data_IF_594340875996
#
_entry.id   IF_594340875996
#
_cell.length_a   1.000
_cell.length_b   1.000
_cell.length_c   1.000
_cell.angle_alpha   90.00
_cell.angle_beta   90.00
_cell.angle_gamma   90.00
#
_symmetry.space_group_name_H-M   'P 1'
#
loop_
_entity.id
_entity.type
_entity.pdbx_description
1 polymer ?
#
# COMPACT_ATOMS: atom_id res chain seq x y z
N UNK A 1 -4.80 -16.30 -18.55
CA UNK A 1 -4.00 -14.67 -17.81
C UNK A 1 -3.00 -15.10 -17.08
N UNK A 2 -2.02 -14.75 -17.03
CA UNK A 2 -0.93 -14.28 -16.28
C UNK A 2 -0.69 -13.83 -14.64
N UNK A 3 -1.44 -14.16 -13.39
CA UNK A 3 -1.85 -13.79 -12.17
C UNK A 3 -0.53 -12.78 -12.37
N UNK A 4 -0.85 -11.58 -11.98
CA UNK A 4 0.28 -10.66 -11.72
C UNK A 4 0.44 -10.52 -9.97
N UNK A 5 1.37 -10.95 -9.84
CA UNK A 5 2.16 -10.69 -8.34
C UNK A 5 2.80 -9.34 -8.20
N UNK A 6 2.61 -8.51 -7.00
CA UNK A 6 3.53 -6.87 -6.98
C UNK A 6 3.45 -7.66 -5.40
N UNK A 7 5.03 -7.51 -5.22
CA UNK A 7 5.58 -7.20 -3.97
C UNK A 7 5.47 -5.28 -3.63
N UNK A 8 5.10 -4.86 -2.51
CA UNK A 8 5.08 -3.04 -2.09
C UNK A 8 6.28 -2.96 -0.92
N UNK A 9 6.92 -2.81 -0.95
CA UNK A 9 8.17 -2.58 -0.09
C UNK A 9 7.45 -1.10 0.75
N UNK A 10 7.64 -0.69 1.89
CA UNK A 10 7.09 0.41 2.56
C UNK A 10 5.47 0.88 2.59
N UNK A 11 4.96 0.48 4.15
CA UNK A 11 3.54 0.94 4.32
C UNK A 11 3.22 1.92 4.67
N UNK A 12 4.05 3.08 4.37
CA UNK A 12 3.50 4.81 4.38
C UNK A 12 2.52 4.79 3.89
N UNK A 13 1.63 5.95 3.80
CA UNK A 13 0.57 6.75 2.82
C UNK A 13 0.20 6.49 1.50
N UNK A 14 1.52 6.25 0.95
CA UNK A 14 1.82 6.20 -0.77
C UNK A 14 1.71 4.29 -0.60
N UNK A 15 1.89 3.83 0.23
CA UNK A 15 2.54 1.90 -0.14
C UNK A 15 0.67 1.58 0.20
N UNK A 16 0.25 2.28 1.34
CA UNK A 16 -1.24 2.03 1.52
C UNK A 16 -2.30 2.51 0.36
N UNK A 17 -2.07 3.07 -0.07
CA UNK A 17 -2.94 3.87 -0.97
C UNK A 17 -2.91 3.15 -2.02
N UNK A 18 -1.40 2.80 -3.05
CA UNK A 18 -1.44 1.68 -3.77
C UNK A 18 -1.95 0.29 -3.70
N UNK A 19 -1.58 -0.20 -2.45
CA UNK A 19 -2.33 -1.34 -2.04
C UNK A 19 -3.95 -1.43 -2.25
N UNK A 20 -4.51 -0.42 -1.38
CA UNK A 20 -5.88 -0.28 -1.72
C UNK A 20 -6.41 -0.05 -3.55
N UNK A 21 -5.47 0.39 -4.49
CA UNK A 21 -5.85 0.58 -5.62
C UNK A 21 -6.20 -0.51 -6.48
N UNK A 22 -4.75 -1.05 -5.96
CA UNK A 22 -3.97 -3.08 -6.47
C UNK A 22 -5.32 -3.60 -5.82
N UNK A 23 -5.64 -3.99 -4.64
CA UNK A 23 -6.58 -4.60 -3.92
C UNK A 23 -7.82 -5.11 -4.64
N UNK A 24 -8.45 -3.95 -5.61
CA UNK A 24 -9.80 -3.56 -6.26
C UNK A 24 -9.28 -4.75 -7.69
N UNK A 25 -8.48 -4.87 -8.04
CA UNK A 25 -7.72 -5.90 -9.22
C UNK A 25 -8.16 -6.98 -9.01
N UNK A 26 -9.16 -7.90 -9.73
CA UNK A 26 -9.14 -9.74 -9.33
C UNK A 26 -8.00 -10.36 -9.76
N UNK A 27 -7.27 -9.78 -10.42
CA UNK A 27 -6.14 -10.72 -11.42
C UNK A 27 -4.83 -10.37 -10.77
N UNK A 28 -5.02 -9.15 -9.88
CA UNK A 28 -3.35 -9.18 -9.20
C UNK A 28 -3.22 -9.38 -7.58
N UNK A 29 -2.76 -10.72 -7.39
CA UNK A 29 -1.95 -10.92 -6.14
C UNK A 29 -0.67 -10.27 -5.59
N UNK A 30 -0.95 -9.25 -4.34
CA UNK A 30 -0.28 -8.06 -3.78
C UNK A 30 0.15 -8.91 -2.57
N UNK A 31 1.33 -8.34 -1.73
CA UNK A 31 1.80 -8.58 -0.74
C UNK A 31 2.64 -7.48 -0.11
N UNK A 32 2.43 -6.56 0.68
CA UNK A 32 2.61 -5.30 1.24
C UNK A 32 3.79 -5.60 2.73
N UNK A 33 4.76 -5.42 2.42
CA UNK A 33 5.88 -5.27 3.48
C UNK A 33 6.03 -3.58 4.47
N UNK A 34 6.17 -4.15 5.44
CA UNK A 34 6.48 -2.94 6.15
C UNK A 34 7.47 -3.04 7.08
N UNK A 35 9.16 -2.32 7.56
CA UNK A 35 10.16 -2.55 8.44
C UNK A 35 9.26 -2.19 10.02
N UNK A 36 8.58 -1.46 10.28
CA UNK A 36 8.47 -1.18 12.15
C UNK A 36 7.17 -2.28 11.97
N UNK A 37 7.20 -2.58 13.21
CA UNK A 37 6.62 -3.39 13.98
C UNK A 37 5.05 -3.27 13.94
N UNK A 38 4.79 -2.00 13.51
CA UNK A 38 3.12 -1.41 13.68
C UNK A 38 3.02 -0.30 12.64
N UNK A 39 2.00 -0.17 11.77
CA UNK A 39 1.14 0.73 11.20
C UNK A 39 1.50 1.88 12.59
N UNK A 40 1.83 3.02 11.79
CA UNK A 40 1.80 4.38 12.85
C UNK A 40 2.17 5.71 12.34
N UNK A 41 0.72 6.37 12.29
CA UNK A 41 0.93 7.87 11.56
C UNK A 41 0.98 8.79 12.43
N UNK A 42 1.91 8.65 13.73
CA UNK A 42 2.43 9.71 14.68
C UNK A 42 3.20 10.80 14.18
N UNK A 43 2.23 11.98 14.10
CA UNK A 43 3.04 13.20 13.51
C UNK A 43 2.74 13.85 12.29
N UNK A 44 1.83 12.97 11.34
CA UNK A 44 1.36 13.19 10.04
C UNK A 44 0.33 14.13 9.75
N UNK A 45 1.10 15.49 10.04
CA UNK A 45 0.07 16.49 9.42
C UNK A 45 0.01 16.79 7.73
N UNK A 46 -0.73 15.95 7.21
CA UNK A 46 -1.27 15.58 6.08
C UNK A 46 -2.39 16.27 5.33
N UNK A 47 -2.19 17.04 4.55
CA UNK A 47 -2.60 17.89 3.27
C UNK A 47 -3.07 17.39 2.49
N UNK A 48 -4.38 16.92 2.24
CA UNK A 48 -4.41 16.55 0.51
C UNK A 48 -5.55 17.66 0.05
N UNK A 49 -5.00 18.03 -1.14
CA UNK A 49 -5.68 19.30 -2.06
C UNK A 49 -6.25 18.39 -3.59
N UNK A 50 -7.49 19.00 -4.09
CA UNK A 50 -7.53 19.02 -5.60
C UNK A 50 -7.82 19.39 -6.02
#
# INVERSE_FOLDING_TARGET
MSDIRVAVIGAGIGGLIFGVALGRQSTIKMDLYESANEFSELGAGIGMWY
#
